data_IF_561060427877
#
_entry.id   IF_561060427877
#
_cell.length_a   1.000
_cell.length_b   1.000
_cell.length_c   1.000
_cell.angle_alpha   90.00
_cell.angle_beta   90.00
_cell.angle_gamma   90.00
#
_symmetry.space_group_name_H-M   'P 1'
#
loop_
_entity.id
_entity.type
_entity.pdbx_description
1 polymer ?
#
# COMPACT_ATOMS: atom_id res chain seq x y z
N UNK A 1 3.90 22.44 7.86
CA UNK A 1 3.34 23.45 7.06
C UNK A 1 4.38 23.70 6.03
N UNK A 2 5.46 24.33 6.92
CA UNK A 2 6.14 25.46 5.81
C UNK A 2 7.14 24.72 5.18
N UNK A 3 7.43 23.25 5.18
CA UNK A 3 8.26 22.14 4.38
C UNK A 3 7.46 22.22 3.13
N UNK A 4 6.27 21.73 3.51
CA UNK A 4 5.59 21.92 1.94
C UNK A 4 5.53 22.75 0.84
N UNK A 5 6.27 23.79 1.23
CA UNK A 5 6.06 24.80 0.23
C UNK A 5 7.50 24.59 -0.63
N UNK A 6 8.31 24.08 0.07
CA UNK A 6 9.72 24.03 -0.95
C UNK A 6 9.99 22.80 -1.53
N UNK A 7 8.69 21.77 -1.37
CA UNK A 7 8.75 20.36 -2.34
C UNK A 7 8.29 20.90 -3.56
N UNK A 8 7.07 21.83 -3.88
CA UNK A 8 6.78 21.85 -5.53
C UNK A 8 7.57 21.97 -6.50
N UNK A 9 8.66 23.19 -6.34
CA UNK A 9 9.06 23.58 -7.14
C UNK A 9 10.22 22.32 -7.97
N UNK A 10 11.06 21.44 -6.94
CA UNK A 10 11.76 20.30 -6.67
C UNK A 10 10.72 19.31 -7.57
N UNK A 11 9.75 19.00 -7.11
CA UNK A 11 8.76 17.96 -7.87
C UNK A 11 8.37 18.30 -9.21
N UNK A 12 8.21 19.58 -9.82
CA UNK A 12 7.75 19.68 -10.99
C UNK A 12 8.86 19.41 -12.32
N UNK A 13 9.91 19.13 -11.75
CA UNK A 13 11.24 18.93 -12.64
C UNK A 13 11.32 17.60 -12.56
N UNK A 14 10.22 16.88 -12.05
CA UNK A 14 10.14 15.13 -11.93
C UNK A 14 8.82 14.62 -12.92
N UNK A 15 8.52 13.83 -14.01
CA UNK A 15 7.46 13.67 -14.95
C UNK A 15 6.65 12.68 -14.04
N UNK A 16 6.43 11.94 -13.24
CA UNK A 16 5.72 11.31 -12.29
C UNK A 16 6.25 11.21 -10.87
N UNK A 17 5.73 11.44 -9.66
CA UNK A 17 6.07 11.43 -8.69
C UNK A 17 5.09 10.25 -7.45
N UNK A 18 6.17 9.70 -6.52
CA UNK A 18 5.23 8.71 -5.74
C UNK A 18 5.30 9.45 -4.40
N UNK A 19 4.08 9.28 -3.83
CA UNK A 19 4.43 10.19 -2.31
C UNK A 19 4.03 8.75 -1.12
N UNK A 20 4.27 9.38 -0.06
CA UNK A 20 4.49 8.34 0.93
C UNK A 20 5.05 7.41 1.77
N UNK A 21 5.00 6.96 2.93
CA UNK A 21 5.65 5.79 3.39
C UNK A 21 5.12 5.25 4.54
N UNK A 22 5.27 5.86 5.97
CA UNK A 22 4.65 5.11 6.95
C UNK A 22 3.71 5.58 7.62
N UNK A 23 3.34 7.38 7.55
CA UNK A 23 2.35 7.89 8.35
C UNK A 23 1.31 7.94 7.22
N UNK A 24 0.19 7.30 8.08
CA UNK A 24 -1.44 7.45 7.79
C UNK A 24 -1.60 9.28 6.64
N UNK A 25 -2.21 8.62 5.61
CA UNK A 25 -2.49 9.61 4.48
C UNK A 25 -3.72 10.05 4.67
N UNK A 26 -5.03 9.47 5.09
CA UNK A 26 -6.25 9.88 5.14
C UNK A 26 -6.81 11.19 5.61
N UNK A 27 -5.65 11.43 6.73
CA UNK A 27 -5.99 12.69 7.56
C UNK A 27 -5.51 14.01 6.79
N UNK A 28 -4.09 13.87 5.98
CA UNK A 28 -3.88 14.81 5.18
C UNK A 28 -3.86 14.75 3.52
N UNK A 29 -4.84 13.95 3.49
CA UNK A 29 -5.43 13.68 1.54
C UNK A 29 -5.81 15.12 1.10
N UNK A 30 -6.37 16.14 2.02
CA UNK A 30 -6.64 17.70 1.53
C UNK A 30 -5.16 17.98 1.01
N UNK A 31 -3.89 17.68 1.29
CA UNK A 31 -2.76 18.57 1.59
C UNK A 31 -2.06 17.64 0.18
N UNK A 32 -1.86 16.32 0.43
CA UNK A 32 -1.21 15.36 -0.77
C UNK A 32 -1.34 15.84 -1.91
N UNK A 33 -3.00 15.58 -2.00
CA UNK A 33 -3.98 15.64 -3.27
C UNK A 33 -3.02 17.03 -3.94
N UNK A 34 -2.73 17.78 -3.45
CA UNK A 34 -1.99 19.26 -4.37
C UNK A 34 -0.14 18.91 -4.86
N UNK A 35 0.23 17.94 -4.29
CA UNK A 35 1.62 17.46 -5.13
C UNK A 35 1.29 17.56 -6.34
N UNK A 36 2.38 18.31 -7.72
CA UNK A 36 2.30 18.48 -8.40
C UNK A 36 3.16 16.98 -9.34
N UNK A 37 2.19 16.63 -10.32
CA UNK A 37 2.58 15.24 -10.72
C UNK A 37 2.39 13.85 -10.39
N UNK A 38 1.72 14.44 -8.99
CA UNK A 38 1.20 13.10 -8.46
C UNK A 38 0.64 12.02 -8.78
N UNK A 39 1.92 10.38 -9.03
CA UNK A 39 0.77 9.29 -9.80
C UNK A 39 0.63 8.31 -8.67
N UNK A 40 1.30 8.02 -7.72
CA UNK A 40 1.72 6.32 -6.97
C UNK A 40 1.43 7.45 -5.05
N UNK A 41 0.49 7.01 -4.34
CA UNK A 41 0.67 7.00 -3.31
C UNK A 41 0.44 5.84 -1.51
N UNK A 42 1.75 5.70 -1.73
CA UNK A 42 1.62 5.11 0.07
C UNK A 42 0.70 4.51 0.65
N UNK A 43 -0.34 3.61 0.98
CA UNK A 43 -1.27 3.41 1.52
C UNK A 43 -0.50 2.71 2.83
N UNK A 44 -0.77 3.34 3.99
CA UNK A 44 0.30 2.51 5.11
C UNK A 44 -1.24 1.69 5.59
N UNK A 45 -0.20 0.75 6.87
CA UNK A 45 -0.96 -0.20 7.14
C UNK A 45 -1.98 0.45 8.33
N UNK A 46 -1.68 1.76 8.50
CA UNK A 46 -2.18 2.72 9.75
C UNK A 46 -3.68 3.45 9.01
N UNK A 47 -3.57 3.75 7.62
CA UNK A 47 -4.34 4.12 7.27
C UNK A 47 -6.05 3.75 7.11
N UNK A 48 -6.72 4.61 6.99
CA UNK A 48 -7.91 4.37 6.77
C UNK A 48 -8.12 3.52 5.03
N UNK A 49 -8.50 2.48 5.05
CA UNK A 49 -8.10 2.39 3.63
C UNK A 49 -9.30 2.03 2.92
N UNK A 50 -10.19 2.33 3.42
CA UNK A 50 -11.96 2.75 2.40
C UNK A 50 -11.45 3.95 2.61
N UNK A 51 -11.39 4.87 2.88
CA UNK A 51 -11.27 6.81 2.73
C UNK A 51 -10.21 6.16 1.61
N UNK A 52 -9.00 5.83 1.75
CA UNK A 52 -7.78 5.99 0.89
C UNK A 52 -8.36 5.37 -0.14
N UNK A 53 -8.90 4.62 -0.59
CA UNK A 53 -9.57 3.55 -2.03
C UNK A 53 -10.53 4.96 -2.69
N UNK A 54 -11.40 5.40 -1.65
CA UNK A 54 -12.76 6.46 -2.23
C UNK A 54 -11.31 8.04 -3.02
N UNK A 55 -10.53 8.17 -2.17
CA UNK A 55 -9.48 9.54 -2.25
C UNK A 55 -8.90 8.61 -3.41
N UNK A 56 -8.13 8.51 -3.93
CA UNK A 56 -7.70 7.43 -4.92
C UNK A 56 -8.09 7.21 -6.07
N UNK A 57 -9.38 6.41 -6.26
CA UNK A 57 -9.92 6.12 -7.09
C UNK A 57 -8.85 5.29 -7.90
N UNK A 58 -9.40 5.51 -9.53
CA UNK A 58 -8.87 4.90 -10.67
C UNK A 58 -7.18 5.89 -11.25
N UNK A 59 -7.47 7.41 -10.73
CA UNK A 59 -6.37 8.24 -10.99
C UNK A 59 -5.51 7.81 -10.63
N UNK A 60 -5.36 7.63 -9.28
CA UNK A 60 -3.94 7.61 -8.74
C UNK A 60 -3.27 6.03 -8.61
N UNK A 61 -2.20 5.25 -8.22
CA UNK A 61 -1.53 4.16 -8.16
C UNK A 61 -1.96 3.96 -6.37
N UNK A 62 -2.96 3.02 -5.91
CA UNK A 62 -3.09 2.41 -5.05
C UNK A 62 -2.03 1.74 -4.06
N UNK A 63 -0.97 2.66 -3.66
CA UNK A 63 0.47 0.97 -3.12
C UNK A 63 -0.04 0.93 -1.91
N UNK A 64 -0.66 -0.35 -1.96
CA UNK A 64 -0.74 -0.63 -0.95
C UNK A 64 0.30 -1.43 -0.08
N UNK A 65 0.61 -1.34 1.18
CA UNK A 65 1.85 -1.56 2.06
C UNK A 65 0.98 -2.74 3.47
N UNK A 66 1.15 -3.94 3.44
CA UNK A 66 0.56 -4.97 4.33
C UNK A 66 1.65 -4.68 5.76
N UNK A 67 0.91 -5.30 6.49
CA UNK A 67 1.88 -5.15 8.09
C UNK A 67 3.30 -5.82 7.98
N UNK A 68 4.51 -5.53 8.32
CA UNK A 68 5.36 -6.67 8.31
C UNK A 68 5.74 -7.84 9.24
N UNK A 69 4.72 -7.55 10.21
CA UNK A 69 4.71 -8.63 11.49
C UNK A 69 4.06 -9.81 10.95
N UNK A 70 3.59 -9.65 9.84
CA UNK A 70 2.78 -10.87 9.36
C UNK A 70 4.23 -12.13 8.60
N UNK A 71 5.14 -11.12 7.99
CA UNK A 71 5.91 -12.34 8.29
C UNK A 71 7.42 -12.38 8.91
N UNK A 72 7.05 -11.98 10.58
CA UNK A 72 8.32 -11.52 11.15
C UNK A 72 8.28 -12.90 12.40
N UNK A 73 7.33 -13.70 11.58
CA UNK A 73 7.89 -14.90 12.65
C UNK A 73 7.98 -16.35 12.00
N UNK A 74 8.31 -17.21 12.70
CA UNK A 74 8.83 -18.28 12.29
C UNK A 74 8.41 -19.24 10.61
N UNK A 75 6.83 -19.52 11.58
CA UNK A 75 5.68 -19.97 10.90
C UNK A 75 4.25 -18.89 10.56
N UNK A 76 4.61 -18.73 9.90
CA UNK A 76 3.19 -17.90 9.12
C UNK A 76 1.63 -18.23 9.35
N UNK A 77 0.76 -17.61 9.52
CA UNK A 77 -0.76 -17.76 9.78
C UNK A 77 -1.15 -17.41 8.44
N UNK A 78 -1.01 -18.47 7.44
CA UNK A 78 -1.49 -18.38 6.03
C UNK A 78 -3.37 -18.08 5.73
N UNK A 79 -3.77 -18.52 6.40
CA UNK A 79 -5.32 -18.13 6.73
C UNK A 79 -5.51 -16.95 6.73
N UNK A 80 -5.16 -16.46 8.28
CA UNK A 80 -4.70 -14.90 8.25
C UNK A 80 -4.65 -14.02 7.06
N UNK A 81 -3.29 -14.07 7.31
CA UNK A 81 -3.10 -13.63 5.86
C UNK A 81 -3.75 -13.32 5.16
N UNK A 82 -4.21 -14.63 4.16
CA UNK A 82 -5.20 -14.26 3.18
C UNK A 82 -6.32 -13.62 3.30
N UNK A 83 -7.29 -14.36 4.47
CA UNK A 83 -8.71 -13.47 5.06
C UNK A 83 -8.45 -11.61 4.76
N UNK A 84 -7.47 -11.42 5.41
CA UNK A 84 -7.00 -9.90 5.31
C UNK A 84 -6.44 -9.61 4.23
N UNK A 85 -6.00 -9.92 3.38
CA UNK A 85 -5.72 -9.88 1.98
C UNK A 85 -6.51 -9.45 0.91
N UNK A 86 -7.35 -10.19 0.89
CA UNK A 86 -8.81 -10.56 0.55
C UNK A 86 -9.84 -9.06 0.91
N UNK A 87 -9.63 -9.04 2.31
CA UNK A 87 -10.53 -7.79 2.48
C UNK A 87 -9.66 -6.65 1.99
N UNK A 88 -8.86 -6.48 2.16
CA UNK A 88 -7.79 -4.84 1.70
C UNK A 88 -8.05 -4.94 -0.18
N UNK A 89 -8.14 -6.28 -0.91
CA UNK A 89 -8.07 -5.96 -2.24
C UNK A 89 -9.78 -6.19 -2.47
N UNK A 90 -10.79 -6.44 -1.75
CA UNK A 90 -12.19 -6.06 -2.14
C UNK A 90 -12.24 -4.71 -1.94
N UNK A 91 -12.09 -3.93 -0.86
CA UNK A 91 -11.77 -2.31 -0.35
C UNK A 91 -11.38 -1.75 -1.80
N UNK A 92 -10.35 -2.39 -2.18
CA UNK A 92 -9.21 -1.29 -3.19
C UNK A 92 -9.92 -1.96 -4.75
N UNK A 93 -10.97 -2.78 -4.98
CA UNK A 93 -11.41 -2.87 -6.15
C UNK A 93 -11.60 -2.26 -7.45
N UNK A 94 -12.18 -1.03 -7.15
CA UNK A 94 -11.82 -0.07 -7.78
C UNK A 94 -10.75 0.88 -8.27
N UNK A 95 -9.61 0.59 -7.30
CA UNK A 95 -8.73 1.26 -7.58
C UNK A 95 -7.64 0.58 -8.60
N UNK A 96 -6.74 1.20 -8.86
CA UNK A 96 -5.42 1.33 -9.49
C UNK A 96 -4.25 0.45 -8.74
N UNK A 97 -4.67 -0.66 -8.12
CA UNK A 97 -3.44 -1.20 -6.58
C UNK A 97 -2.09 -1.80 -7.32
N UNK A 98 -0.86 -1.69 -6.83
CA UNK A 98 0.00 -2.66 -6.18
C UNK A 98 0.33 -3.17 -4.92
N UNK A 99 0.29 -4.17 -4.26
CA UNK A 99 0.59 -4.72 -3.25
C UNK A 99 2.58 -4.40 -3.02
N UNK A 100 3.12 -3.64 -1.76
CA UNK A 100 4.61 -3.97 -1.51
C UNK A 100 4.84 -4.17 -0.25
N UNK A 101 4.95 -5.18 0.30
CA UNK A 101 5.78 -5.79 1.73
C UNK A 101 6.28 -4.18 1.99
N UNK A 102 6.11 -4.05 3.51
CA UNK A 102 6.49 -2.83 4.10
C UNK A 102 7.55 -3.36 5.06
N UNK A 103 8.62 -2.87 4.66
CA UNK A 103 10.23 -2.39 6.00
C UNK A 103 10.32 -4.04 6.60
N UNK A 104 10.10 -4.62 5.84
CA UNK A 104 10.12 -6.17 6.12
C UNK A 104 12.29 -6.44 6.66
N UNK A 105 12.37 -6.37 7.97
CA UNK A 105 13.36 -6.49 8.73
C UNK A 105 14.04 -7.91 8.82
N UNK A 106 12.87 -8.79 9.35
CA UNK A 106 13.32 -10.36 9.48
C UNK A 106 12.02 -10.68 8.91
N UNK A 107 12.34 -12.32 8.88
CA UNK A 107 11.57 -13.35 8.57
C UNK A 107 11.32 -14.63 9.43
N UNK A 108 11.53 -14.28 10.40
CA UNK A 108 11.52 -15.25 11.56
C UNK A 108 11.97 -16.53 11.22
N UNK A 109 13.48 -15.83 10.58
CA UNK A 109 14.49 -17.41 10.19
C UNK A 109 13.60 -17.93 9.40
N UNK A 110 13.12 -17.72 8.49
CA UNK A 110 12.45 -18.52 7.97
C UNK A 110 12.06 -17.52 6.63
N UNK A 111 12.88 -17.66 5.27
CA UNK A 111 12.83 -17.22 3.99
C UNK A 111 12.18 -17.80 3.36
N UNK A 112 11.25 -19.31 3.47
CA UNK A 112 10.44 -19.46 2.17
C UNK A 112 8.68 -18.22 2.94
N UNK A 113 8.56 -17.79 3.77
CA UNK A 113 7.93 -17.09 4.66
C UNK A 113 7.52 -15.87 2.75
N UNK A 114 8.35 -15.41 2.07
CA UNK A 114 8.66 -14.22 1.62
C UNK A 114 7.49 -14.94 0.25
N UNK A 115 7.79 -15.97 -0.13
CA UNK A 115 7.62 -17.14 -1.77
C UNK A 115 6.05 -17.24 -0.67
N UNK A 116 5.53 -17.98 0.13
CA UNK A 116 4.03 -18.12 0.87
C UNK A 116 3.41 -16.91 0.27
N UNK A 117 4.08 -15.41 0.80
CA UNK A 117 3.43 -14.41 1.02
C UNK A 117 2.66 -13.93 0.29
N UNK A 118 4.05 -14.37 -1.16
CA UNK A 118 3.65 -13.97 -2.46
C UNK A 118 2.22 -14.77 -3.47
N UNK A 119 2.55 -15.67 -2.87
CA UNK A 119 1.60 -16.91 -3.24
C UNK A 119 -0.01 -16.43 -2.83
N UNK A 120 -0.22 -16.38 -1.51
CA UNK A 120 -0.95 -16.11 -0.93
C UNK A 120 -1.77 -14.70 -1.19
N UNK A 121 -1.02 -13.86 -1.46
CA UNK A 121 -1.17 -12.35 -2.22
C UNK A 121 -1.87 -12.48 -3.25
N UNK A 122 -1.21 -13.78 -4.53
CA UNK A 122 -2.00 -13.74 -5.30
C UNK A 122 -3.09 -14.72 -5.73
N UNK A 123 -3.30 -15.52 -4.80
CA UNK A 123 -4.66 -16.33 -4.12
C UNK A 123 -5.41 -14.96 -4.29
N UNK A 124 -4.92 -14.48 -3.26
CA UNK A 124 -6.00 -13.63 -2.71
C UNK A 124 -7.04 -12.58 -4.07
N UNK A 125 -5.62 -11.74 -4.76
CA UNK A 125 -6.22 -10.94 -5.80
C UNK A 125 -6.99 -12.15 -6.95
N UNK A 126 -6.73 -13.34 -7.04
CA UNK A 126 -7.41 -14.57 -7.81
C UNK A 126 -9.05 -14.40 -7.52
N UNK A 127 -9.38 -14.15 -5.98
CA UNK A 127 -10.41 -14.89 -5.43
C UNK A 127 -11.48 -13.65 -5.80
N UNK A 128 -10.62 -12.41 -5.55
CA UNK A 128 -11.62 -11.02 -5.45
C UNK A 128 -11.69 -10.53 -6.88
N UNK A 129 -10.96 -10.72 -7.85
CA UNK A 129 -11.37 -10.53 -9.56
C UNK A 129 -11.39 -11.62 -10.16
N UNK A 130 -11.56 -12.59 -9.59
CA UNK A 130 -12.16 -13.95 -10.46
C UNK A 130 -11.59 -14.51 -11.66
N UNK A 131 -10.04 -14.10 -11.63
CA UNK A 131 -8.63 -14.68 -12.20
C UNK A 131 -8.32 -16.20 -12.37
#
# INVERSE_FOLDING_TARGET
RDLFHYMPPLIKKFGLVCYGCCEPLDKRWHIVKKIPNLRRVSVSPWADRRKMAEYLGNRYIYSMKPTPVDLAIPVIDEDYILKNMVEDIRVTKDCVVEVVMKDNHTLGGNPENIYKWVEITRRAVNKVHGL
#
